data_IF_243200093391
#
_entry.id   IF_243200093391
#
_cell.length_a   1.000
_cell.length_b   1.000
_cell.length_c   1.000
_cell.angle_alpha   90.00
_cell.angle_beta   90.00
_cell.angle_gamma   90.00
#
_symmetry.space_group_name_H-M   'P 1'
#
loop_
_entity.id
_entity.type
_entity.pdbx_description
1 polymer ?
#
# COMPACT_ATOMS: atom_id res chain seq x y z
N UNK A 1 9.70 -1.61 -3.01
CA UNK A 1 9.45 -1.97 -4.74
C UNK A 1 10.26 -3.41 -5.33
N UNK A 2 11.29 -2.84 -5.31
CA UNK A 2 12.58 -3.31 -5.75
C UNK A 2 13.27 -4.80 -5.34
N UNK A 3 12.86 -4.92 -4.16
CA UNK A 3 13.75 -5.99 -2.97
C UNK A 3 13.35 -7.62 -4.09
N UNK A 4 12.08 -7.71 -4.61
CA UNK A 4 11.60 -8.52 -5.45
C UNK A 4 12.29 -9.20 -6.27
N UNK A 5 12.59 -8.17 -7.14
CA UNK A 5 13.65 -8.31 -8.60
C UNK A 5 15.03 -8.54 -8.01
N UNK A 6 15.55 -7.56 -7.09
CA UNK A 6 16.54 -8.15 -6.58
C UNK A 6 16.90 -9.48 -5.79
N UNK A 7 16.28 -9.95 -4.98
CA UNK A 7 16.50 -11.26 -4.88
C UNK A 7 16.27 -12.30 -5.93
N UNK A 8 15.75 -12.02 -7.10
CA UNK A 8 15.63 -13.06 -8.38
C UNK A 8 16.84 -12.96 -9.28
N UNK A 9 17.42 -11.71 -9.12
CA UNK A 9 18.84 -11.11 -9.45
C UNK A 9 20.01 -12.58 -8.50
N UNK A 10 19.81 -12.40 -7.59
CA UNK A 10 20.41 -13.02 -6.97
C UNK A 10 19.93 -14.41 -6.70
N UNK A 11 19.09 -15.45 -7.42
CA UNK A 11 18.99 -16.11 -7.91
C UNK A 11 18.01 -16.93 -6.62
N UNK A 12 17.43 -15.78 -6.21
CA UNK A 12 15.74 -16.52 -5.23
C UNK A 12 14.58 -16.53 -5.82
N UNK A 13 14.14 -18.14 -5.97
CA UNK A 13 12.96 -18.47 -6.02
C UNK A 13 11.79 -18.35 -6.02
N UNK A 14 10.82 -17.21 -6.03
CA UNK A 14 9.21 -17.30 -4.70
C UNK A 14 8.49 -17.31 -5.91
N UNK A 15 7.34 -17.82 -5.07
CA UNK A 15 5.97 -18.29 -5.40
C UNK A 15 4.83 -16.37 -5.50
N UNK A 16 6.08 -15.45 -5.32
CA UNK A 16 5.82 -14.08 -5.38
C UNK A 16 5.81 -13.12 -6.86
N UNK A 17 5.12 -12.47 -6.42
CA UNK A 17 5.18 -11.14 -7.64
C UNK A 17 4.61 -9.89 -6.98
N UNK A 18 5.09 -8.77 -7.40
CA UNK A 18 4.32 -7.32 -7.48
C UNK A 18 3.33 -7.09 -7.93
N UNK A 19 2.17 -6.62 -6.98
CA UNK A 19 0.87 -6.27 -7.55
C UNK A 19 1.11 -4.46 -6.14
N UNK A 20 1.74 -3.59 -7.24
CA UNK A 20 1.61 -2.48 -6.77
C UNK A 20 -0.07 -1.27 -6.85
N UNK A 21 -0.04 -0.56 -5.60
CA UNK A 21 -1.20 0.00 -5.17
C UNK A 21 -0.58 1.33 -5.46
N UNK A 22 -1.48 2.73 -6.10
CA UNK A 22 -1.24 3.68 -5.75
C UNK A 22 -2.26 4.25 -4.62
N UNK A 23 -2.09 4.78 -3.55
CA UNK A 23 -2.55 5.39 -3.05
C UNK A 23 -2.54 6.74 -3.08
N UNK A 24 -3.54 7.41 -3.74
CA UNK A 24 -3.94 9.16 -3.43
C UNK A 24 -4.51 9.52 -2.54
N UNK A 25 -4.27 10.88 -2.11
CA UNK A 25 -4.45 11.61 -0.61
C UNK A 25 -4.88 12.99 -1.52
N UNK A 26 -5.59 13.25 -0.55
CA UNK A 26 -6.35 14.54 -0.26
C UNK A 26 -5.29 15.64 0.75
N UNK A 27 -5.50 16.64 0.53
CA UNK A 27 -4.63 17.52 1.41
C UNK A 27 -5.73 19.02 1.65
N UNK A 28 -5.83 19.03 2.82
CA UNK A 28 -6.76 20.47 3.01
C UNK A 28 -5.81 22.13 2.66
N UNK A 29 -6.37 22.92 1.95
CA UNK A 29 -5.79 23.87 1.30
C UNK A 29 -4.57 24.75 2.73
N UNK A 30 -5.69 25.02 3.76
CA UNK A 30 -5.06 25.69 5.01
C UNK A 30 -4.92 24.90 6.14
N UNK A 31 -4.40 25.16 7.34
CA UNK A 31 -4.05 24.42 8.13
C UNK A 31 -5.27 24.05 9.07
N UNK A 32 -5.94 23.51 10.03
CA UNK A 32 -7.03 23.10 10.25
C UNK A 32 -6.84 22.66 11.70
N UNK A 33 -7.09 23.93 12.69
CA UNK A 33 -7.09 24.06 14.23
C UNK A 33 -7.83 22.79 15.15
N UNK A 34 -9.29 22.63 14.65
CA UNK A 34 -10.16 21.85 15.20
C UNK A 34 -10.00 20.23 15.27
N UNK A 35 -8.35 19.95 14.72
CA UNK A 35 -7.92 18.07 14.96
C UNK A 35 -6.82 18.27 15.39
N UNK A 36 -7.12 17.38 16.47
CA UNK A 36 -6.09 17.29 17.02
C UNK A 36 -5.33 15.70 17.25
N UNK A 37 -5.93 14.78 16.06
CA UNK A 37 -5.36 13.21 16.30
C UNK A 37 -5.74 13.14 15.14
N UNK A 38 -4.84 11.99 14.20
CA UNK A 38 -5.79 10.73 13.43
C UNK A 38 -6.78 10.22 13.84
N UNK A 39 -7.65 9.77 12.82
CA UNK A 39 -9.19 9.22 12.88
C UNK A 39 -9.10 8.20 11.74
N UNK A 40 -9.18 7.22 12.46
CA UNK A 40 -9.01 5.48 11.75
C UNK A 40 -10.30 5.02 11.71
N UNK A 41 -10.86 4.59 10.81
CA UNK A 41 -12.21 3.75 10.52
C UNK A 41 -12.11 2.23 11.08
N UNK A 42 -12.73 1.79 11.83
CA UNK A 42 -12.70 -0.06 12.23
C UNK A 42 -12.31 -0.57 10.88
N UNK A 43 -10.89 -1.46 11.17
CA UNK A 43 -10.56 -2.15 10.38
C UNK A 43 -11.43 -3.58 10.09
N UNK A 44 -11.58 -3.51 8.19
CA UNK A 44 -11.93 -4.92 7.79
C UNK A 44 -11.62 -6.17 7.39
N UNK A 45 -11.42 -7.08 8.45
CA UNK A 45 -10.36 -8.30 8.85
C UNK A 45 -10.32 -8.62 7.00
N UNK A 46 -11.27 -8.84 7.02
CA UNK A 46 -11.44 -9.23 5.03
C UNK A 46 -10.96 -8.60 3.99
N UNK A 47 -10.19 -7.49 4.33
CA UNK A 47 -9.84 -6.29 3.19
C UNK A 47 -8.30 -6.18 3.69
N UNK A 48 -7.28 -6.35 2.29
CA UNK A 48 -6.47 -6.13 2.73
C UNK A 48 -5.55 -4.69 2.91
N UNK A 49 -6.80 -3.64 2.66
CA UNK A 49 -6.50 -2.50 3.15
C UNK A 49 -7.25 -1.38 4.24
N UNK A 50 -6.59 -0.50 4.89
CA UNK A 50 -7.49 0.34 5.98
C UNK A 50 -8.57 1.16 5.47
N UNK A 51 -8.61 1.11 4.62
CA UNK A 51 -9.61 2.53 3.91
C UNK A 51 -8.93 3.43 4.10
N UNK A 52 -9.54 4.96 3.46
CA UNK A 52 -9.80 6.22 3.89
C UNK A 52 -9.91 6.19 5.48
N UNK A 53 -8.93 7.21 5.90
CA UNK A 53 -8.79 7.89 7.14
C UNK A 53 -8.24 9.25 7.03
N UNK A 54 -8.68 10.20 8.37
CA UNK A 54 -7.99 11.44 8.11
C UNK A 54 -6.36 11.37 9.12
N UNK A 55 -5.39 11.98 8.72
CA UNK A 55 -4.23 12.19 9.47
C UNK A 55 -4.03 13.60 9.37
N UNK A 56 -3.42 14.43 10.81
CA UNK A 56 -2.93 15.56 10.87
C UNK A 56 -1.31 15.29 10.34
N UNK A 57 -0.62 16.07 9.64
CA UNK A 57 0.10 16.52 9.43
C UNK A 57 1.17 17.34 10.47
N UNK A 58 2.25 17.07 10.63
CA UNK A 58 3.42 18.01 11.25
C UNK A 58 2.97 19.21 11.26
N UNK A 59 2.72 19.65 10.37
CA UNK A 59 2.69 21.41 9.74
C UNK A 59 0.98 21.51 9.96
N UNK A 60 0.34 20.71 10.44
CA UNK A 60 -0.83 21.38 10.69
C UNK A 60 -2.26 21.68 9.68
N UNK A 61 -1.64 20.54 8.39
CA UNK A 61 -2.65 20.04 7.53
C UNK A 61 -3.59 19.12 7.74
N UNK A 62 -4.97 18.56 7.14
CA UNK A 62 -5.59 17.45 6.72
C UNK A 62 -5.22 16.51 6.00
N UNK A 63 -4.62 15.48 5.68
CA UNK A 63 -5.04 14.24 4.68
C UNK A 63 -6.21 13.49 5.04
N UNK A 64 -6.93 13.40 3.58
CA UNK A 64 -7.78 12.31 3.58
C UNK A 64 -7.32 11.32 2.78
N UNK A 65 -7.19 10.06 2.81
CA UNK A 65 -7.18 8.91 2.47
C UNK A 65 -6.13 7.37 2.99
N UNK A 66 -5.18 6.60 2.64
CA UNK A 66 -5.17 6.61 0.82
C UNK A 66 -6.53 5.82 0.22
N UNK A 67 -6.17 5.83 -0.90
CA UNK A 67 -6.87 4.84 -2.01
C UNK A 67 -5.80 3.88 -2.01
N UNK A 68 -6.10 2.70 -2.76
CA UNK A 68 -5.52 1.46 -2.87
C UNK A 68 -6.07 1.01 -4.53
N UNK A 69 -5.77 1.91 -5.39
CA UNK A 69 -6.05 2.23 -7.08
C UNK A 69 -4.51 0.95 -7.38
N UNK A 70 -5.09 0.21 -8.03
CA UNK A 70 -3.87 -1.11 -8.81
C UNK A 70 -3.29 0.05 -10.01
N UNK A 71 -2.10 -0.34 -10.23
CA UNK A 71 -1.00 0.50 -11.37
C UNK A 71 -0.14 -0.62 -12.07
N UNK A 72 0.71 -0.08 -12.76
CA UNK A 72 1.09 -0.68 -13.98
C UNK A 72 2.22 -1.12 -13.87
N UNK A 73 2.60 0.12 -12.41
CA UNK A 73 4.52 -0.36 -12.19
C UNK A 73 4.78 -0.08 -10.98
N UNK A 74 5.58 -0.64 -10.38
CA UNK A 74 6.18 0.39 -8.97
C UNK A 74 6.38 1.87 -8.98
N UNK A 75 6.68 2.79 -10.35
CA UNK A 75 7.15 4.15 -10.20
C UNK A 75 5.53 4.26 -11.03
N UNK A 76 4.79 4.20 -11.16
CA UNK A 76 3.58 4.50 -11.71
C UNK A 76 2.87 5.75 -11.05
N UNK A 77 3.22 6.58 -10.54
CA UNK A 77 2.68 8.12 -9.44
C UNK A 77 1.81 8.69 -10.68
N UNK A 78 1.72 8.78 -11.94
CA UNK A 78 0.90 9.39 -12.49
C UNK A 78 0.23 8.57 -13.64
N UNK A 79 -1.08 8.51 -14.38
CA UNK A 79 -1.95 7.55 -15.35
C UNK A 79 -1.00 6.76 -16.03
N UNK A 80 0.13 7.87 -16.81
CA UNK A 80 0.50 7.15 -18.01
C UNK A 80 2.33 7.28 -17.80
N UNK A 81 3.00 8.00 -16.77
CA UNK A 81 4.48 8.07 -16.64
C UNK A 81 4.52 6.68 -15.51
N UNK A 82 5.88 6.89 -15.65
CA UNK A 82 6.43 5.64 -14.77
C UNK A 82 6.18 4.43 -15.24
N UNK A 83 5.91 3.91 -16.27
CA UNK A 83 5.38 2.18 -16.50
C UNK A 83 6.54 1.83 -16.72
N UNK A 84 6.94 0.46 -16.50
CA UNK A 84 8.04 -0.57 -16.63
C UNK A 84 7.75 -1.50 -17.10
N UNK A 85 8.20 -1.85 -18.41
CA UNK A 85 7.26 -2.72 -19.16
C UNK A 85 7.88 -4.29 -18.59
N UNK A 86 9.11 -4.24 -17.93
CA UNK A 86 9.40 -5.64 -17.05
C UNK A 86 8.33 -6.17 -16.49
N UNK A 87 7.70 -5.33 -15.23
CA UNK A 87 6.76 -5.66 -14.59
C UNK A 87 5.01 -5.59 -14.94
N UNK A 88 5.00 -5.09 -16.39
CA UNK A 88 3.76 -4.92 -17.00
C UNK A 88 3.01 -6.15 -16.93
N UNK A 89 3.75 -7.29 -17.94
CA UNK A 89 3.24 -8.33 -18.34
C UNK A 89 2.78 -9.58 -16.74
N UNK A 90 3.26 -9.17 -15.66
CA UNK A 90 3.02 -9.90 -14.51
C UNK A 90 1.78 -9.29 -13.60
N UNK A 91 2.10 -8.12 -14.13
CA UNK A 91 0.76 -7.37 -12.99
C UNK A 91 -0.18 -7.46 -13.72
N UNK A 92 -0.37 -7.05 -14.79
CA UNK A 92 -1.45 -7.44 -16.13
C UNK A 92 -2.14 -8.36 -15.64
N UNK A 93 -1.42 -9.94 -15.82
CA UNK A 93 -1.80 -11.06 -15.53
C UNK A 93 -2.61 -11.08 -14.29
N UNK A 94 -2.26 -11.17 -13.59
CA UNK A 94 -2.43 -11.51 -11.79
C UNK A 94 -3.18 -10.39 -11.12
N UNK A 95 -3.71 -9.07 -12.11
CA UNK A 95 -4.58 -8.22 -12.01
C UNK A 95 -6.10 -9.05 -12.34
N UNK A 96 -5.70 -9.87 -13.42
CA UNK A 96 -6.84 -10.14 -14.19
C UNK A 96 -7.40 -11.35 -13.18
N UNK A 97 -6.45 -12.04 -13.13
CA UNK A 97 -6.70 -13.30 -12.42
C UNK A 97 -7.75 -13.31 -11.35
N UNK A 98 -6.74 -11.76 -10.24
CA UNK A 98 -7.56 -11.27 -8.81
C UNK A 98 -9.50 -11.42 -9.24
N UNK A 99 -9.18 -10.28 -10.36
CA UNK A 99 -10.56 -10.23 -10.65
C UNK A 99 -11.43 -11.29 -11.08
N UNK A 100 -10.79 -12.31 -11.78
CA UNK A 100 -12.04 -13.51 -12.63
C UNK A 100 -12.02 -14.54 -11.25
N UNK A 101 -10.91 -14.71 -10.40
CA UNK A 101 -11.41 -15.50 -9.25
C UNK A 101 -11.89 -15.07 -8.40
N UNK A 102 -11.86 -13.47 -8.10
CA UNK A 102 -12.71 -12.65 -6.91
C UNK A 102 -12.03 -13.48 -5.74
N UNK A 103 -10.83 -13.62 -5.74
CA UNK A 103 -10.12 -13.51 -4.48
C UNK A 103 -10.31 -12.33 -3.59
N UNK A 104 -10.59 -13.15 -2.24
CA UNK A 104 -10.64 -11.97 -0.85
C UNK A 104 -11.76 -10.87 -1.35
N UNK A 105 -12.72 -10.96 -2.43
CA UNK A 105 -13.61 -10.36 -2.54
C UNK A 105 -12.87 -8.61 -3.64
N UNK A 106 -12.03 -9.68 -4.36
CA UNK A 106 -11.30 -8.08 -4.87
C UNK A 106 -11.89 -7.47 -5.73
N UNK A 107 -13.14 -7.87 -6.58
CA UNK A 107 -13.86 -7.10 -7.41
C UNK A 107 -15.13 -6.00 -6.52
N UNK A 108 -15.69 -6.37 -5.26
CA UNK A 108 -16.04 -5.23 -4.74
C UNK A 108 -14.72 -4.44 -4.33
N UNK A 109 -13.87 -4.55 -4.03
CA UNK A 109 -12.39 -4.04 -3.80
C UNK A 109 -12.37 -2.80 -4.94
N UNK A 110 -12.09 -3.76 -6.12
CA UNK A 110 -11.14 -2.39 -6.96
C UNK A 110 -12.62 -1.80 -7.66
N UNK A 111 -14.45 -2.29 -7.40
CA UNK A 111 -15.52 -1.55 -7.80
C UNK A 111 -15.14 -0.42 -6.55
N UNK A 112 -14.43 -0.36 -5.66
CA UNK A 112 -14.88 0.74 -4.32
C UNK A 112 -13.85 1.75 -4.66
N UNK A 113 -12.43 1.18 -4.95
CA UNK A 113 -11.41 2.23 -5.72
C UNK A 113 -11.47 2.82 -6.84
N UNK A 114 -12.05 2.09 -7.68
CA UNK A 114 -12.66 2.94 -8.82
C UNK A 114 -13.38 3.99 -8.36
N UNK A 115 -14.38 3.91 -7.66
CA UNK A 115 -14.59 5.15 -7.36
C UNK A 115 -14.69 6.13 -6.53
N UNK A 116 -13.17 5.81 -5.76
CA UNK A 116 -12.58 6.76 -4.97
C UNK A 116 -11.40 7.65 -5.80
N UNK A 117 -11.49 7.23 -6.63
CA UNK A 117 -11.19 8.30 -7.83
C UNK A 117 -11.41 9.54 -8.27
N UNK A 118 -12.56 9.31 -7.26
CA UNK A 118 -13.32 10.63 -7.53
C UNK A 118 -13.28 11.43 -6.18
N UNK A 119 -13.26 12.91 -6.10
CA UNK A 119 -12.37 13.81 -4.89
C UNK A 119 -13.63 13.97 -3.82
N UNK A 120 -15.24 13.93 -4.35
CA UNK A 120 -16.21 13.72 -3.68
C UNK A 120 -16.18 12.43 -2.66
N UNK A 121 -15.78 11.10 -3.27
CA UNK A 121 -16.46 10.21 -2.60
C UNK A 121 -15.20 9.68 -1.61
N UNK A 122 -13.95 10.30 -2.00
CA UNK A 122 -12.50 10.60 -0.67
C UNK A 122 -13.31 11.24 0.43
N UNK A 123 -14.03 12.21 0.49
CA UNK A 123 -14.47 13.16 1.18
C UNK A 123 -15.98 12.87 1.90
N UNK A 124 -16.63 11.95 1.34
CA UNK A 124 -18.28 11.58 2.07
C UNK A 124 -17.54 10.33 2.95
N UNK A 125 -16.80 9.41 2.16
CA UNK A 125 -15.74 8.58 3.23
C UNK A 125 -15.06 9.01 4.61
N UNK A 126 -14.46 10.38 4.56
CA UNK A 126 -13.82 10.51 5.55
C UNK A 126 -14.62 11.60 6.60
N UNK A 127 -15.84 11.86 6.01
CA UNK A 127 -16.89 12.56 6.33
C UNK A 127 -17.52 11.81 7.37
N UNK A 128 -17.64 10.57 7.23
CA UNK A 128 -17.85 9.38 8.27
C UNK A 128 -17.63 9.09 9.37
N UNK A 129 -16.15 9.81 8.79
CA UNK A 129 -15.15 9.86 10.56
C UNK A 129 -15.43 11.08 11.65
N UNK A 130 -15.70 11.72 11.17
CA UNK A 130 -15.95 13.01 11.90
C UNK A 130 -17.13 13.72 11.76
N UNK A 131 -17.45 14.46 12.95
CA UNK A 131 -18.58 15.46 12.96
C UNK A 131 -17.97 17.18 12.59
N UNK A 132 -16.67 17.12 12.05
CA UNK A 132 -16.26 17.91 11.27
C UNK A 132 -16.38 18.29 9.85
N UNK A 133 -17.50 19.57 9.37
CA UNK A 133 -17.99 19.44 7.84
C UNK A 133 -16.65 19.61 6.97
N UNK A 134 -15.98 18.84 6.35
CA UNK A 134 -14.97 18.84 4.83
C UNK A 134 -15.89 19.02 4.19
N UNK A 135 -15.38 20.30 3.25
CA UNK A 135 -15.91 20.95 2.17
C UNK A 135 -14.90 20.28 1.00
N UNK A 136 -15.36 20.15 -0.14
CA UNK A 136 -14.55 19.87 -1.48
C UNK A 136 -13.78 21.03 -1.68
N UNK A 137 -14.18 22.02 -1.73
CA UNK A 137 -12.96 23.26 -1.84
C UNK A 137 -12.24 23.65 -0.83
N UNK A 138 -12.05 22.91 0.07
CA UNK A 138 -11.23 23.18 1.07
C UNK A 138 -9.79 21.98 0.94
N UNK A 139 -10.28 21.20 0.00
CA UNK A 139 -8.81 19.89 -0.41
C UNK A 139 -8.83 20.26 -1.69
N UNK A 140 -7.05 19.85 -1.56
CA UNK A 140 -6.53 19.73 -3.24
C UNK A 140 -5.92 18.55 -3.09
N UNK A 141 -5.81 17.83 -4.31
CA UNK A 141 -5.14 16.44 -4.56
C UNK A 141 -3.51 16.81 -3.97
N UNK A 142 -3.16 15.69 -3.83
CA UNK A 142 -1.49 15.75 -2.49
C UNK A 142 -0.74 14.51 -3.59
N UNK A 143 0.30 14.72 -3.34
CA UNK A 143 1.34 13.82 -4.00
C UNK A 143 1.08 12.03 -3.33
N UNK A 144 0.52 11.56 -3.93
CA UNK A 144 0.43 10.12 -4.08
C UNK A 144 1.62 9.34 -3.24
N UNK A 145 1.33 7.96 -2.99
CA UNK A 145 2.12 7.20 -2.74
C UNK A 145 1.81 5.65 -3.35
N UNK A 146 2.92 4.96 -4.05
CA UNK A 146 2.85 3.57 -3.95
C UNK A 146 3.34 2.19 -3.26
N UNK A 147 2.05 1.51 -2.73
CA UNK A 147 2.40 0.75 -1.83
C UNK A 147 2.63 -0.51 -2.55
N UNK A 148 4.16 -1.21 -2.57
CA UNK A 148 4.78 -2.34 -3.40
C UNK A 148 3.81 -3.43 -2.69
N UNK A 149 2.91 -3.85 -2.60
CA UNK A 149 2.02 -5.41 -2.23
C UNK A 149 2.96 -6.38 -2.82
N UNK A 150 3.15 -7.14 -1.99
CA UNK A 150 3.11 -9.21 -2.30
C UNK A 150 2.13 -9.98 -2.49
N UNK A 151 1.98 -10.24 -3.88
CA UNK A 151 0.96 -11.60 -4.09
C UNK A 151 1.49 -12.71 -3.92
N UNK A 152 1.36 -13.70 -3.26
CA UNK A 152 1.42 -15.60 -3.49
C UNK A 152 1.01 -16.16 -4.37
N UNK A 153 0.93 -16.39 -5.68
CA UNK A 153 0.55 -17.00 -6.33
C UNK A 153 -0.04 -18.26 -6.47
N UNK A 154 0.54 -18.98 -5.18
CA UNK A 154 0.75 -20.08 -4.41
C UNK A 154 -1.19 -20.30 -3.94
N UNK A 155 -1.13 -19.47 -3.34
CA UNK A 155 -2.60 -19.39 -2.38
C UNK A 155 -3.06 -18.15 -3.08
N UNK A 156 -2.71 -17.27 -4.02
CA UNK A 156 -4.02 -16.94 -4.62
C UNK A 156 -4.24 -15.50 -3.66
N UNK A 157 -3.43 -14.93 -2.76
CA UNK A 157 -3.73 -14.16 -1.80
C UNK A 157 -2.83 -12.96 -1.67
N UNK A 158 -2.89 -12.01 -1.47
CA UNK A 158 -2.02 -10.62 -1.34
C UNK A 158 -1.20 -11.18 0.37
N UNK A 159 0.05 -10.62 0.27
CA UNK A 159 0.88 -10.94 1.51
C UNK A 159 0.87 -10.10 2.21
N UNK A 160 0.16 -10.33 3.93
CA UNK A 160 -0.29 -9.41 4.62
C UNK A 160 0.98 -9.09 5.90
N UNK A 161 1.70 -9.48 5.59
CA UNK A 161 2.77 -9.80 6.95
C UNK A 161 4.46 -9.62 6.22
N UNK A 162 5.19 -9.53 7.27
CA UNK A 162 6.53 -9.35 6.68
C UNK A 162 7.10 -10.80 5.71
N UNK A 163 7.38 -10.73 5.06
CA UNK A 163 8.06 -12.01 4.15
C UNK A 163 9.87 -11.64 3.63
N UNK A 164 10.51 -12.48 4.93
CA UNK A 164 12.18 -12.92 4.91
C UNK A 164 12.44 -13.98 4.35
N UNK A 165 13.53 -14.07 3.45
CA UNK A 165 13.87 -15.24 3.04
C UNK A 165 15.32 -15.25 3.32
N UNK A 166 15.85 -16.44 3.72
CA UNK A 166 17.40 -16.67 3.82
C UNK A 166 17.80 -17.74 3.02
N UNK A 167 19.08 -17.81 2.20
CA UNK A 167 19.49 -18.29 1.60
C UNK A 167 21.38 -18.48 1.57
N UNK A 168 21.70 -19.43 1.83
CA UNK A 168 23.45 -19.06 2.18
C UNK A 168 23.38 -18.29 3.00
N UNK A 169 24.68 -17.41 2.40
CA UNK A 169 25.05 -16.17 3.17
C UNK A 169 23.71 -15.19 2.75
N UNK A 170 23.22 -14.76 2.38
CA UNK A 170 22.06 -13.96 2.06
C UNK A 170 20.80 -13.99 2.52
N UNK A 171 20.29 -12.67 3.22
CA UNK A 171 18.93 -12.36 3.91
C UNK A 171 18.60 -11.56 3.11
N UNK A 172 17.15 -12.11 2.48
CA UNK A 172 16.36 -10.89 1.88
C UNK A 172 15.12 -10.20 2.79
N UNK A 173 14.84 -9.41 2.62
CA UNK A 173 13.60 -8.56 3.23
C UNK A 173 12.68 -8.13 1.91
N UNK A 174 11.48 -8.64 1.28
CA UNK A 174 10.81 -8.90 0.27
C UNK A 174 9.62 -8.29 0.40
N UNK A 175 9.37 -8.29 1.74
CA UNK A 175 8.26 -7.45 2.44
C UNK A 175 7.93 -6.94 3.39
N UNK A 176 8.10 -5.76 3.67
CA UNK A 176 8.26 -4.58 4.87
C UNK A 176 7.03 -3.58 5.10
N UNK A 177 5.69 -4.29 5.01
CA UNK A 177 4.78 -3.47 5.38
C UNK A 177 4.69 -3.14 6.69
N UNK A 178 3.38 -1.95 7.28
CA UNK A 178 3.35 -1.35 8.36
C UNK A 178 2.81 -1.91 9.69
N UNK A 179 3.63 -2.14 10.44
CA UNK A 179 4.13 -0.89 10.99
C UNK A 179 5.58 -0.97 10.52
N UNK A 180 6.23 -1.42 9.87
CA UNK A 180 7.43 -1.56 9.38
C UNK A 180 8.63 -0.09 9.81
N UNK A 181 7.98 0.67 8.99
CA UNK A 181 8.60 2.10 9.36
C UNK A 181 8.48 2.89 10.68
N UNK A 182 7.79 2.53 11.90
CA UNK A 182 7.70 2.66 13.50
C UNK A 182 8.05 1.83 14.12
N UNK A 183 8.24 1.03 13.55
CA UNK A 183 9.20 -0.26 14.09
C UNK A 183 10.43 -0.59 13.89
N UNK A 184 11.27 0.07 12.90
CA UNK A 184 12.25 0.35 12.30
C UNK A 184 13.58 -0.60 13.07
N UNK A 185 13.58 0.38 14.42
CA UNK A 185 14.90 -0.29 15.42
C UNK A 185 14.04 -1.50 15.63
N UNK A 186 13.18 -2.15 15.96
CA UNK A 186 12.72 -3.35 16.26
C UNK A 186 13.28 -4.54 15.30
N UNK A 187 12.50 -4.33 14.15
CA UNK A 187 12.88 -5.33 13.29
C UNK A 187 14.47 -5.01 12.56
N UNK A 188 15.17 -3.72 12.95
CA UNK A 188 16.47 -4.06 12.69
C UNK A 188 17.35 -5.00 13.34
N UNK A 189 17.15 -5.24 14.97
CA UNK A 189 17.63 -5.70 15.65
C UNK A 189 16.87 -7.22 15.25
N UNK A 190 15.76 -7.23 15.22
CA UNK A 190 15.00 -8.96 14.69
C UNK A 190 16.18 -9.40 13.49
N UNK A 191 16.32 -8.27 12.78
CA UNK A 191 17.05 -9.44 11.23
C UNK A 191 18.77 -9.35 11.66
N UNK A 192 18.77 -8.62 12.38
CA UNK A 192 20.70 -8.54 12.72
C UNK A 192 20.64 -10.25 13.61
N UNK A 193 19.49 -10.40 14.72
CA UNK A 193 19.40 -11.83 15.37
C UNK A 193 19.87 -12.87 13.94
N UNK A 194 18.82 -12.54 13.34
CA UNK A 194 18.90 -13.74 12.04
C UNK A 194 20.13 -13.95 11.08
N UNK A 195 20.97 -12.88 11.13
CA UNK A 195 21.53 -12.96 10.40
C UNK A 195 22.64 -13.57 10.97
N UNK A 196 23.02 -13.18 12.11
CA UNK A 196 23.81 -13.95 13.27
C UNK A 196 23.73 -15.26 13.34
N UNK A 197 22.96 -16.24 13.34
CA UNK A 197 22.42 -17.39 13.16
C UNK A 197 22.70 -18.33 11.95
N UNK A 198 22.92 -17.40 10.89
CA UNK A 198 23.23 -17.44 9.72
C UNK A 198 25.04 -17.93 9.40
N UNK A 199 25.51 -17.32 9.64
CA UNK A 199 27.04 -16.97 9.69
C UNK A 199 27.42 -18.15 11.33
N UNK A 200 26.92 -18.49 11.76
CA UNK A 200 27.71 -19.59 13.39
C UNK A 200 27.34 -20.75 12.97
#
# INVERSE_FOLDING_TARGET
>A
AYSLKMAKIMGINTNYVLLPFRGMYLKSNKKISNFSTHIYPVPNIDQPFLGIHTTLTSDGYLKLGPTAFPVLSPENYRLFEGIDFDFLPSIIFNQVKLLLNNSFGYRNLAFQEFNNLFKNNILASAQRLTKFKLNSKDFSWYSPGIRAQLFDKKNGTLEMDFVNIKKSNQYHILNSISPAWTCSLKTAEYVMNEIEKMIK
#
